data_IF_039528830316
#
_entry.id   IF_039528830316
#
_cell.length_a   1.000
_cell.length_b   1.000
_cell.length_c   1.000
_cell.angle_alpha   90.00
_cell.angle_beta   90.00
_cell.angle_gamma   90.00
#
_symmetry.space_group_name_H-M   'P 1'
#
loop_
_entity.id
_entity.type
_entity.pdbx_description
1 polymer ?
#
# COMPACT_ATOMS: atom_id res chain seq x y z
N UNK A 1 5.50 -21.08 -15.62
CA UNK A 1 5.36 -19.76 -14.65
C UNK A 1 3.68 -19.02 -14.51
N UNK A 2 3.35 -18.80 -13.76
CA UNK A 2 2.41 -17.65 -14.12
C UNK A 2 3.10 -16.42 -14.25
N UNK A 3 2.40 -15.71 -15.26
CA UNK A 3 2.86 -14.48 -15.86
C UNK A 3 2.14 -13.60 -15.14
N UNK A 4 3.43 -13.32 -13.94
CA UNK A 4 3.63 -11.58 -13.03
C UNK A 4 3.63 -10.57 -13.63
N UNK A 5 3.29 -9.40 -13.56
CA UNK A 5 3.53 -8.13 -13.63
C UNK A 5 3.18 -7.15 -12.80
N UNK A 6 4.30 -6.24 -12.72
CA UNK A 6 4.26 -4.80 -12.34
C UNK A 6 2.96 -3.83 -12.73
N UNK A 7 2.48 -3.32 -11.81
CA UNK A 7 1.68 -2.32 -12.19
C UNK A 7 1.48 -1.32 -10.90
N UNK A 8 1.38 0.21 -11.82
CA UNK A 8 0.76 1.07 -10.81
C UNK A 8 -0.24 0.93 -10.04
N UNK A 9 -0.47 1.24 -9.07
CA UNK A 9 -1.73 0.66 -8.07
C UNK A 9 -2.63 2.23 -8.33
N UNK A 10 -3.69 2.72 -8.91
CA UNK A 10 -4.47 3.18 -8.50
C UNK A 10 -5.84 3.00 -7.67
N UNK A 11 -6.29 4.35 -7.07
CA UNK A 11 -7.54 4.03 -5.81
C UNK A 11 -8.77 3.74 -6.27
N UNK A 12 -9.07 3.87 -7.41
CA UNK A 12 -10.31 3.75 -8.24
C UNK A 12 -10.34 1.87 -8.15
N UNK A 13 -9.09 1.65 -8.85
CA UNK A 13 -9.22 0.06 -9.19
C UNK A 13 -8.60 -0.81 -8.49
N UNK A 14 -7.98 -0.52 -7.34
CA UNK A 14 -6.87 -1.53 -6.30
C UNK A 14 -7.13 -1.28 -4.78
N UNK A 15 -8.11 -0.09 -4.60
CA UNK A 15 -8.46 0.26 -3.05
C UNK A 15 -8.59 -1.36 -2.53
N UNK A 16 -9.99 -1.57 -2.42
CA UNK A 16 -10.22 -2.76 -2.29
C UNK A 16 -9.47 -4.19 -2.32
N UNK A 17 -8.76 -4.23 -2.59
CA UNK A 17 -7.83 -4.94 -2.65
C UNK A 17 -6.39 -4.97 -1.93
N UNK A 18 -6.15 -4.14 -1.75
CA UNK A 18 -4.67 -3.62 -0.87
C UNK A 18 -5.80 -3.64 0.55
N UNK A 19 -6.72 -2.72 0.66
CA UNK A 19 -7.43 -2.88 1.85
C UNK A 19 -7.58 -4.36 3.04
N UNK A 20 -7.85 -5.21 1.98
CA UNK A 20 -7.90 -6.55 1.93
C UNK A 20 -6.64 -7.49 2.45
N UNK A 21 -5.98 -7.23 1.60
CA UNK A 21 -4.28 -7.39 2.09
C UNK A 21 -3.66 -6.61 3.67
N UNK A 22 -4.04 -5.43 3.93
CA UNK A 22 -3.58 -4.48 4.79
C UNK A 22 -4.26 -5.35 6.31
N UNK A 23 -6.10 -5.46 5.98
CA UNK A 23 -6.80 -5.95 7.02
C UNK A 23 -6.39 -7.26 7.59
N UNK A 24 -5.57 -8.39 6.46
CA UNK A 24 -5.37 -9.80 6.92
C UNK A 24 -4.24 -9.63 7.52
N UNK A 25 -3.30 -9.12 7.03
CA UNK A 25 -2.30 -8.64 7.75
C UNK A 25 -1.61 -7.74 9.33
N UNK A 26 -2.76 -7.07 9.38
CA UNK A 26 -3.58 -6.60 10.56
C UNK A 26 -3.95 -7.41 11.65
N UNK A 27 -4.48 -8.32 11.15
CA UNK A 27 -5.13 -9.28 11.99
C UNK A 27 -4.72 -10.69 12.16
N UNK A 28 -3.13 -11.02 11.50
CA UNK A 28 -3.01 -12.47 12.01
C UNK A 28 -1.46 -12.41 11.93
N UNK A 29 -0.57 -10.95 11.50
CA UNK A 29 0.56 -10.50 11.77
C UNK A 29 1.14 -9.46 12.28
N UNK A 30 2.49 -9.09 13.05
CA UNK A 30 2.74 -8.02 13.19
C UNK A 30 3.71 -7.22 11.92
N UNK A 31 3.21 -7.39 10.86
CA UNK A 31 3.72 -6.19 9.87
C UNK A 31 3.34 -5.33 9.81
N UNK A 32 2.13 -5.14 10.65
CA UNK A 32 1.31 -3.67 10.80
C UNK A 32 0.94 -3.54 12.16
N UNK A 33 1.73 -2.59 12.51
CA UNK A 33 1.01 -1.80 14.18
C UNK A 33 -0.57 -1.28 14.44
N UNK A 34 -1.23 -1.63 13.53
CA UNK A 34 -2.43 -1.11 14.03
C UNK A 34 -3.34 -2.55 14.44
N UNK A 35 -4.50 -2.37 15.77
CA UNK A 35 -4.73 -2.88 16.22
C UNK A 35 -6.57 -3.81 15.36
N UNK A 36 -6.78 -2.84 15.22
CA UNK A 36 -8.14 -3.09 14.47
C UNK A 36 -8.31 -2.39 12.90
N UNK A 37 -8.68 -3.60 11.76
CA UNK A 37 -9.27 -3.45 10.15
C UNK A 37 -9.56 -1.85 9.97
N UNK A 38 -8.84 -1.76 8.95
CA UNK A 38 -9.06 -0.21 8.83
C UNK A 38 -9.99 -0.35 7.61
N UNK A 39 -10.70 1.09 7.46
CA UNK A 39 -11.95 1.18 6.97
C UNK A 39 -11.73 1.44 5.35
N UNK A 40 -12.89 1.21 4.68
CA UNK A 40 -12.39 1.82 3.15
C UNK A 40 -12.73 3.41 3.45
N UNK A 41 -12.80 4.02 3.98
CA UNK A 41 -12.63 5.45 4.10
C UNK A 41 -11.20 5.87 4.13
N UNK A 42 -10.58 4.60 5.14
CA UNK A 42 -9.36 5.43 5.60
C UNK A 42 -8.50 5.20 4.26
N UNK A 43 -8.49 4.20 3.07
CA UNK A 43 -7.67 3.97 1.96
C UNK A 43 -7.87 5.69 0.87
N UNK A 44 -9.08 6.36 0.81
CA UNK A 44 -9.15 7.22 0.50
C UNK A 44 -7.95 8.67 1.05
N UNK A 45 -7.44 8.69 2.06
CA UNK A 45 -6.73 9.34 2.96
C UNK A 45 -5.39 8.94 2.36
N UNK A 46 -4.93 7.68 2.66
CA UNK A 46 -3.54 6.98 2.23
C UNK A 46 -3.40 7.13 0.77
N UNK A 47 -4.52 7.04 -0.34
CA UNK A 47 -3.86 7.24 -1.48
C UNK A 47 -3.88 8.41 -1.78
N UNK A 48 -4.59 9.45 -1.24
CA UNK A 48 -4.40 11.06 -1.24
C UNK A 48 -2.86 11.56 -0.53
N UNK A 49 -2.34 11.16 0.30
CA UNK A 49 -1.61 11.43 0.99
C UNK A 49 -0.15 10.80 -0.26
N UNK A 50 -0.33 9.25 -0.84
CA UNK A 50 0.71 9.05 -1.46
C UNK A 50 0.34 9.76 -2.93
N UNK A 51 -0.38 10.48 -3.39
CA UNK A 51 -0.53 11.66 -4.39
C UNK A 51 0.16 12.17 -4.06
N UNK A 52 -0.36 13.38 -3.14
CA UNK A 52 0.48 14.46 -3.11
C UNK A 52 2.07 14.73 -2.68
N UNK A 53 2.26 13.45 -2.37
CA UNK A 53 3.64 13.18 -1.59
C UNK A 53 4.73 12.88 -3.16
N UNK A 54 3.92 12.67 -4.16
CA UNK A 54 4.28 11.53 -5.07
C UNK A 54 5.12 10.43 -4.74
N UNK A 55 4.51 9.27 -3.94
CA UNK A 55 4.64 8.16 -3.23
C UNK A 55 4.13 7.35 -4.12
N UNK A 56 5.47 5.90 -4.40
CA UNK A 56 4.51 5.40 -5.53
C UNK A 56 3.56 3.74 -4.65
N UNK A 57 2.84 3.56 -5.86
CA UNK A 57 2.03 2.15 -5.03
C UNK A 57 2.55 1.15 -6.03
N UNK A 58 3.19 0.14 -6.12
CA UNK A 58 3.62 -0.60 -7.05
C UNK A 58 2.66 -1.88 -6.67
N UNK A 59 2.16 -2.84 -7.29
CA UNK A 59 1.20 -4.00 -6.92
C UNK A 59 2.12 -4.98 -8.70
N UNK A 60 1.53 -5.86 -8.08
CA UNK A 60 1.74 -7.44 -8.84
C UNK A 60 0.86 -8.06 -8.82
N UNK A 61 0.63 -8.17 -10.27
CA UNK A 61 -1.12 -8.89 -10.74
C UNK A 61 -0.49 -10.37 -11.11
N UNK A 62 -1.75 -11.50 -11.10
CA UNK A 62 -1.60 -12.55 -11.82
C UNK A 62 -2.10 -11.98 -13.56
N UNK A 63 -1.80 -13.24 -14.31
CA UNK A 63 -2.62 -13.13 -15.66
C UNK A 63 -4.38 -12.70 -15.75
N UNK A 64 -4.59 -12.81 -14.78
CA UNK A 64 -6.17 -12.78 -14.55
C UNK A 64 -6.35 -11.13 -13.95
N UNK A 65 -5.67 -10.28 -13.83
CA UNK A 65 -5.44 -9.17 -13.19
C UNK A 65 -5.85 -9.16 -12.16
N UNK A 66 -5.78 -10.40 -11.33
CA UNK A 66 -5.63 -10.43 -9.41
C UNK A 66 -4.79 -9.34 -9.34
N UNK A 67 -4.49 -8.65 -7.98
CA UNK A 67 -3.10 -8.25 -7.30
C UNK A 67 -3.20 -9.00 -6.44
N UNK A 68 -1.81 -9.59 -6.45
CA UNK A 68 -1.50 -10.55 -5.28
C UNK A 68 -0.80 -10.00 -4.37
N UNK A 69 -0.39 -8.51 -4.28
CA UNK A 69 0.47 -7.91 -3.31
C UNK A 69 0.62 -6.45 -4.05
N UNK A 70 1.31 -5.56 -3.11
CA UNK A 70 2.00 -4.58 -3.62
C UNK A 70 2.94 -4.07 -2.56
N UNK A 71 3.80 -2.78 -2.86
CA UNK A 71 5.18 -2.06 -2.18
C UNK A 71 4.58 -0.58 -2.05
N UNK A 72 4.71 0.27 -1.18
CA UNK A 72 4.57 1.20 -1.30
C UNK A 72 6.11 1.88 0.06
N UNK A 73 5.70 3.22 -0.73
CA UNK A 73 6.94 3.75 0.55
C UNK A 73 6.52 4.92 0.97
N UNK A 74 6.63 5.93 2.47
CA UNK A 74 6.37 6.81 2.56
C UNK A 74 7.27 7.82 3.55
N UNK A 75 7.21 8.94 4.08
CA UNK A 75 7.45 9.91 4.56
C UNK A 75 8.09 8.73 6.20
N UNK A 76 9.23 8.54 6.52
CA UNK A 76 9.68 8.09 7.88
C UNK A 76 9.68 8.82 8.69
N UNK A 77 9.78 9.86 9.04
CA UNK A 77 9.82 10.75 10.28
C UNK A 77 9.85 12.37 9.37
N UNK A 78 8.68 13.11 10.00
CA UNK A 78 8.29 14.58 9.42
C UNK A 78 9.53 15.41 10.00
N UNK A 79 10.61 15.35 10.29
CA UNK A 79 11.68 16.42 10.46
C UNK A 79 12.77 17.13 9.25
N UNK A 80 13.14 17.89 8.96
CA UNK A 80 13.79 18.04 8.16
C UNK A 80 15.30 17.33 7.74
N UNK A 81 15.70 17.26 8.84
CA UNK A 81 16.96 16.01 8.79
C UNK A 81 16.66 14.42 8.12
N UNK A 82 15.25 14.36 8.03
CA UNK A 82 14.78 12.99 7.60
C UNK A 82 14.70 13.07 5.69
N UNK A 83 14.61 14.72 5.43
CA UNK A 83 13.89 14.57 4.00
C UNK A 83 14.51 13.48 2.75
N UNK A 84 15.10 12.94 2.89
CA UNK A 84 15.73 11.96 1.94
C UNK A 84 15.57 10.40 2.65
N UNK A 85 15.17 10.24 3.51
CA UNK A 85 14.45 8.56 4.27
C UNK A 85 13.19 8.64 3.98
N UNK A 86 13.01 6.91 3.87
CA UNK A 86 11.63 6.70 3.77
C UNK A 86 11.53 5.77 4.44
N UNK A 87 9.87 5.33 4.96
CA UNK A 87 9.65 3.94 5.76
C UNK A 87 8.94 3.22 4.39
N UNK A 88 9.08 1.87 4.27
CA UNK A 88 8.80 0.86 3.09
C UNK A 88 8.01 0.37 3.96
N UNK A 89 6.81 0.04 2.65
CA UNK A 89 5.99 -1.24 3.21
C UNK A 89 5.57 -2.07 2.01
N UNK A 90 5.96 -3.36 2.77
CA UNK A 90 6.80 -4.41 1.64
C UNK A 90 5.10 -5.86 1.90
#
# INVERSE_FOLDING_TARGET
NPNLRLIDCHEATHAKAILDILNEAIINSTALYDYLPRSEESMKNWFAVKRENGFPVIGIVDETNKLLGFASWGTFRAFPAYKYTVEHSI
#
